data_IF_149144551919
#
_entry.id   IF_149144551919
#
_cell.length_a   1.000
_cell.length_b   1.000
_cell.length_c   1.000
_cell.angle_alpha   90.00
_cell.angle_beta   90.00
_cell.angle_gamma   90.00
#
_symmetry.space_group_name_H-M   'P 1'
#
loop_
_entity.id
_entity.type
_entity.pdbx_description
1 polymer ?
#
# COMPACT_ATOMS: atom_id res chain seq x y z
N UNK A 1 4.79 -1.87 4.97
CA UNK A 1 5.92 -2.94 4.92
C UNK A 1 5.17 -4.36 4.51
N UNK A 2 5.17 -4.75 3.41
CA UNK A 2 4.95 -5.91 2.84
C UNK A 2 5.27 -6.81 4.12
N UNK A 3 4.69 -8.03 4.52
CA UNK A 3 4.99 -9.02 5.44
C UNK A 3 6.31 -9.71 4.44
N UNK A 4 7.10 -10.69 5.27
CA UNK A 4 8.61 -11.76 4.49
C UNK A 4 7.78 -12.36 3.91
N UNK A 5 6.34 -12.68 4.15
CA UNK A 5 6.04 -13.99 3.24
C UNK A 5 5.15 -13.09 1.82
N UNK A 6 4.97 -11.69 1.78
CA UNK A 6 3.82 -11.45 0.35
C UNK A 6 2.44 -11.35 0.83
N UNK A 7 2.34 -11.27 2.24
CA UNK A 7 0.78 -11.60 2.49
C UNK A 7 0.77 -10.35 2.77
N UNK A 8 0.03 -9.39 2.16
CA UNK A 8 -0.48 -7.88 1.66
C UNK A 8 -1.28 -7.74 3.07
N UNK A 9 -0.79 -6.22 3.82
CA UNK A 9 -1.64 -6.24 5.07
C UNK A 9 -2.64 -5.44 4.78
N UNK A 10 -3.62 -5.90 5.20
CA UNK A 10 -5.26 -4.98 4.74
C UNK A 10 -4.86 -3.87 5.60
N UNK A 11 -4.83 -2.55 4.88
CA UNK A 11 -4.94 -1.10 5.66
C UNK A 11 -5.70 -0.73 5.86
N UNK A 12 -6.28 -0.21 6.95
CA UNK A 12 -7.26 0.60 6.96
C UNK A 12 -7.78 1.81 6.22
N UNK A 13 -8.78 1.80 5.07
CA UNK A 13 -8.28 2.71 4.07
C UNK A 13 -9.72 3.70 4.52
N UNK A 14 -9.93 5.01 4.04
CA UNK A 14 -11.27 5.96 3.92
C UNK A 14 -11.31 6.59 2.93
N UNK A 15 -12.77 6.50 2.27
CA UNK A 15 -13.29 6.96 1.06
C UNK A 15 -13.38 8.84 1.58
N UNK A 16 -12.60 9.58 0.65
CA UNK A 16 -13.28 11.11 0.31
C UNK A 16 -13.30 11.22 -1.01
N UNK A 17 -14.51 11.46 -1.35
CA UNK A 17 -14.58 11.64 -2.87
C UNK A 17 -13.52 12.81 -3.89
N UNK A 18 -12.95 12.41 -4.74
CA UNK A 18 -13.21 10.94 -5.32
C UNK A 18 -12.03 10.09 -4.73
N UNK A 19 -11.15 10.09 -3.67
CA UNK A 19 -10.29 9.43 -3.63
C UNK A 19 -10.56 8.57 -2.45
N UNK A 20 -9.53 7.46 -2.24
CA UNK A 20 -9.16 6.56 -1.80
C UNK A 20 -8.00 6.87 -0.61
N UNK A 21 -8.44 7.59 0.82
CA UNK A 21 -6.77 7.74 1.90
C UNK A 21 -6.64 6.80 2.44
N UNK A 22 -5.09 6.76 2.56
CA UNK A 22 -4.36 5.77 3.26
C UNK A 22 -3.55 6.63 4.10
N UNK A 23 -3.49 6.22 5.76
CA UNK A 23 -3.10 7.16 6.31
C UNK A 23 -1.25 6.61 6.80
N UNK A 24 -0.57 5.39 6.38
CA UNK A 24 0.85 5.19 6.15
C UNK A 24 1.01 5.21 5.00
N UNK A 25 2.35 5.39 4.94
CA UNK A 25 3.39 5.71 3.89
C UNK A 25 3.64 3.73 3.46
N UNK A 26 3.66 3.84 1.91
CA UNK A 26 4.56 2.30 1.82
C UNK A 26 5.67 2.41 0.82
N UNK A 27 5.82 1.56 0.47
CA UNK A 27 7.33 1.62 -0.46
C UNK A 27 6.29 0.73 -1.96
N UNK A 28 5.75 -0.18 -1.73
CA UNK A 28 4.70 -0.71 -2.62
C UNK A 28 3.59 -1.06 -2.31
N UNK A 29 2.17 -0.98 -2.77
CA UNK A 29 1.19 -1.38 -2.72
C UNK A 29 0.62 -2.16 -3.45
N UNK A 30 -0.61 -2.56 -3.27
CA UNK A 30 -1.78 -3.56 -3.75
C UNK A 30 -3.75 -2.91 -4.28
N UNK A 31 -4.00 -2.10 -5.31
CA UNK A 31 -5.13 -2.00 -4.85
C UNK A 31 -5.99 -3.22 -5.93
N UNK A 32 -6.91 -3.89 -4.75
CA UNK A 32 -7.30 -4.99 -5.66
C UNK A 32 -8.97 -4.56 -5.52
N UNK A 33 -9.68 -4.80 -6.36
CA UNK A 33 -11.02 -4.00 -7.19
C UNK A 33 -11.56 -5.65 -7.57
N UNK A 34 -12.91 -6.01 -6.45
CA UNK A 34 -13.29 -7.02 -6.55
C UNK A 34 -13.28 -8.37 -6.06
N UNK A 35 -13.94 -9.49 -5.69
CA UNK A 35 -13.51 -10.55 -5.40
C UNK A 35 -12.94 -11.92 -5.60
N UNK A 36 -13.40 -12.43 -6.58
CA UNK A 36 -13.38 -13.37 -6.96
C UNK A 36 -12.28 -12.83 -8.80
N UNK A 37 -12.43 -12.14 -9.30
CA UNK A 37 -11.65 -11.83 -10.92
C UNK A 37 -11.22 -10.28 -10.58
N UNK A 38 -10.12 -10.16 -9.30
CA UNK A 38 -10.12 -8.96 -9.06
C UNK A 38 -8.85 -8.08 -9.82
N UNK A 39 -9.28 -6.76 -10.59
CA UNK A 39 -8.29 -5.80 -10.93
C UNK A 39 -7.50 -6.04 -9.96
N UNK A 40 -6.27 -5.43 -10.33
CA UNK A 40 -4.98 -5.78 -9.52
C UNK A 40 -3.99 -4.81 -10.18
N UNK A 41 -4.23 -3.10 -9.16
CA UNK A 41 -3.45 -2.10 -9.13
C UNK A 41 -1.77 -1.79 -8.34
N UNK A 42 -0.91 -2.40 -8.82
CA UNK A 42 0.39 -2.27 -8.15
C UNK A 42 0.80 -0.79 -8.10
N UNK A 43 1.46 -0.24 -7.44
CA UNK A 43 2.16 1.36 -7.09
C UNK A 43 2.92 1.44 -6.36
N UNK A 44 4.15 1.56 -7.28
CA UNK A 44 5.58 1.46 -6.04
C UNK A 44 6.20 3.10 -6.63
N UNK A 45 6.91 3.62 -5.52
CA UNK A 45 7.28 4.37 -5.30
C UNK A 45 8.78 4.82 -6.05
N UNK A 46 8.83 5.43 -6.91
CA UNK A 46 9.85 5.11 -8.33
C UNK A 46 11.39 6.34 -7.23
N UNK A 47 11.27 7.29 -6.39
CA UNK A 47 12.27 7.94 -5.85
C UNK A 47 12.19 7.34 -4.62
N UNK A 48 13.03 6.45 -4.12
CA UNK A 48 13.54 6.04 -3.04
C UNK A 48 14.75 6.44 -2.59
N UNK A 49 14.22 7.24 -1.05
CA UNK A 49 14.98 7.35 0.31
C UNK A 49 13.89 8.48 1.07
N UNK A 50 13.67 7.44 2.42
CA UNK A 50 12.92 8.22 3.16
C UNK A 50 12.09 7.57 4.29
N UNK A 51 12.66 7.02 5.17
CA UNK A 51 11.68 6.95 6.41
C UNK A 51 11.89 5.49 6.88
N UNK A 52 12.95 4.49 7.32
CA UNK A 52 13.01 3.56 8.13
C UNK A 52 14.87 2.93 8.09
N UNK A 53 15.34 4.41 8.40
CA UNK A 53 16.79 3.69 8.86
C UNK A 53 17.54 4.85 9.81
N UNK A 54 16.66 5.09 10.78
CA UNK A 54 16.78 5.76 11.87
C UNK A 54 16.26 5.26 13.20
N UNK A 55 16.81 4.38 13.87
CA UNK A 55 16.49 3.80 15.02
C UNK A 55 17.88 2.73 14.62
N UNK A 56 19.10 2.74 15.35
CA UNK A 56 19.58 3.16 16.82
C UNK A 56 20.95 3.00 16.98
#
# INVERSE_FOLDING_TARGET
>A
MIGPRGDGQLVNYRFRSPYYVVDRLFGAAELRLGRDKAAVVRIERTNGVGSTARRH
#
